data_IF_049870631580
#
_entry.id   IF_049870631580
#
_cell.length_a   1.000
_cell.length_b   1.000
_cell.length_c   1.000
_cell.angle_alpha   90.00
_cell.angle_beta   90.00
_cell.angle_gamma   90.00
#
_symmetry.space_group_name_H-M   'P 1'
#
loop_
_entity.id
_entity.type
_entity.pdbx_description
1 polymer ?
#
# COMPACT_ATOMS: atom_id res chain seq x y z
N UNK A 1 -70.04 41.06 -58.80
CA UNK A 1 -69.42 40.40 -57.44
C UNK A 1 -68.37 40.06 -58.18
N UNK A 2 -67.00 40.19 -56.94
CA UNK A 2 -65.72 39.82 -56.55
C UNK A 2 -65.10 38.86 -57.19
N UNK A 3 -63.88 38.80 -57.51
CA UNK A 3 -62.57 38.30 -56.76
C UNK A 3 -62.63 36.78 -57.87
N UNK A 4 -61.39 36.66 -58.21
CA UNK A 4 -60.22 36.74 -57.84
C UNK A 4 -58.62 35.61 -59.47
N UNK A 5 -58.25 36.14 -59.20
CA UNK A 5 -57.12 34.92 -60.04
C UNK A 5 -56.17 34.38 -59.41
N UNK A 6 -55.87 33.18 -60.30
CA UNK A 6 -55.07 31.93 -59.65
C UNK A 6 -53.35 32.74 -60.20
N UNK A 7 -52.84 33.31 -59.65
CA UNK A 7 -51.08 33.15 -59.96
C UNK A 7 -50.54 32.11 -59.16
N UNK A 8 -49.70 31.56 -60.12
CA UNK A 8 -47.91 30.75 -59.61
C UNK A 8 -48.02 30.40 -58.15
N UNK A 9 -47.31 28.93 -58.50
CA UNK A 9 -46.19 28.96 -57.51
C UNK A 9 -44.99 27.40 -58.04
N UNK A 10 -44.22 27.60 -58.75
CA UNK A 10 -43.37 26.50 -58.93
C UNK A 10 -42.25 26.41 -57.47
N UNK A 11 -43.35 24.79 -56.94
CA UNK A 11 -42.03 24.89 -55.58
C UNK A 11 -40.74 24.32 -55.83
N UNK A 12 -39.32 24.42 -56.28
CA UNK A 12 -38.54 24.11 -56.26
C UNK A 12 -38.38 23.19 -54.85
N UNK A 13 -37.74 22.34 -55.23
CA UNK A 13 -37.71 20.85 -53.78
C UNK A 13 -35.55 21.19 -53.55
N UNK A 14 -35.76 22.09 -52.43
CA UNK A 14 -34.38 21.82 -52.20
C UNK A 14 -34.00 20.86 -51.29
N UNK A 15 -33.29 20.31 -51.53
CA UNK A 15 -33.10 18.98 -50.64
C UNK A 15 -32.11 19.40 -49.22
N UNK A 16 -32.65 19.25 -47.83
CA UNK A 16 -31.83 19.73 -47.03
C UNK A 16 -31.15 18.64 -46.22
N UNK A 17 -29.64 18.47 -47.23
CA UNK A 17 -28.65 17.55 -46.16
C UNK A 17 -28.51 18.37 -44.82
N UNK A 18 -29.20 17.67 -43.81
CA UNK A 18 -29.22 17.51 -42.43
C UNK A 18 -27.61 16.90 -42.03
N UNK A 19 -26.43 18.07 -42.98
CA UNK A 19 -25.13 17.56 -42.00
C UNK A 19 -25.88 17.23 -40.60
N UNK A 20 -25.75 16.14 -39.73
CA UNK A 20 -25.58 15.58 -38.56
C UNK A 20 -24.48 16.18 -37.97
N UNK A 21 -24.57 17.42 -36.82
CA UNK A 21 -23.87 17.59 -36.19
C UNK A 21 -23.49 16.47 -35.47
N UNK A 22 -22.53 15.79 -35.77
CA UNK A 22 -21.56 14.23 -34.89
C UNK A 22 -21.12 15.10 -33.50
N UNK A 23 -21.97 14.86 -32.60
CA UNK A 23 -21.44 14.89 -31.05
C UNK A 23 -20.22 15.11 -31.21
N UNK A 24 -19.50 16.12 -30.75
CA UNK A 24 -17.95 16.18 -30.62
C UNK A 24 -17.42 15.15 -29.77
N UNK A 25 -16.64 14.32 -30.75
CA UNK A 25 -15.83 13.25 -29.66
C UNK A 25 -15.40 13.75 -28.29
N UNK A 26 -15.85 13.29 -27.58
CA UNK A 26 -15.21 14.12 -26.37
C UNK A 26 -13.40 13.58 -26.50
N UNK A 27 -12.80 14.72 -26.13
CA UNK A 27 -11.43 14.55 -26.78
C UNK A 27 -11.30 14.01 -25.24
N UNK A 28 -10.76 12.46 -25.37
CA UNK A 28 -10.29 11.86 -24.35
C UNK A 28 -9.69 12.86 -23.05
N UNK A 29 -9.45 13.72 -22.19
CA UNK A 29 -8.84 14.67 -21.28
C UNK A 29 -8.21 14.06 -20.24
N UNK A 30 -8.64 12.38 -19.77
CA UNK A 30 -8.46 12.04 -18.55
C UNK A 30 -6.77 11.52 -18.28
N UNK A 31 -5.69 11.48 -19.50
CA UNK A 31 -4.14 11.41 -19.72
C UNK A 31 -3.86 12.52 -19.31
N UNK A 32 -4.41 13.51 -19.94
CA UNK A 32 -3.66 14.30 -20.04
C UNK A 32 -3.65 15.49 -18.62
N UNK A 33 -4.98 15.21 -18.15
CA UNK A 33 -4.50 15.42 -16.18
C UNK A 33 -4.12 14.50 -15.50
N UNK A 34 -3.15 13.48 -16.15
CA UNK A 34 -2.31 12.63 -15.42
C UNK A 34 -0.83 13.44 -15.40
N UNK A 35 -0.91 14.17 -14.57
CA UNK A 35 0.33 15.13 -14.65
C UNK A 35 1.80 14.53 -14.06
N UNK A 36 1.06 13.65 -13.28
CA UNK A 36 2.18 12.64 -12.78
C UNK A 36 3.15 12.02 -13.66
N UNK A 37 2.45 11.43 -14.52
CA UNK A 37 3.42 10.57 -15.98
C UNK A 37 4.26 11.67 -16.35
N UNK A 38 4.18 12.74 -16.86
CA UNK A 38 5.84 13.27 -17.22
C UNK A 38 6.61 13.76 -16.26
N UNK A 39 5.86 13.67 -14.58
CA UNK A 39 6.36 14.67 -13.94
C UNK A 39 7.51 13.63 -12.94
N UNK A 40 7.07 12.62 -13.14
CA UNK A 40 7.95 10.69 -13.17
C UNK A 40 8.43 10.93 -14.54
N UNK A 41 8.61 11.24 -15.40
CA UNK A 41 8.77 10.24 -16.52
C UNK A 41 8.84 8.98 -16.92
N UNK A 42 7.08 8.65 -16.59
CA UNK A 42 6.99 7.27 -16.98
C UNK A 42 7.08 6.72 -18.19
N UNK A 43 6.76 7.75 -19.28
CA UNK A 43 6.99 6.97 -20.39
C UNK A 43 8.48 6.35 -20.86
N UNK A 44 9.61 7.26 -20.15
CA UNK A 44 10.65 6.80 -20.48
C UNK A 44 11.22 4.88 -19.20
N UNK A 45 10.60 5.42 -18.48
CA UNK A 45 10.39 4.20 -17.51
C UNK A 45 9.86 2.88 -18.09
N UNK A 46 8.54 3.18 -18.76
CA UNK A 46 7.80 1.91 -19.90
C UNK A 46 9.03 1.59 -20.79
N UNK A 47 9.41 2.50 -21.79
CA UNK A 47 10.71 1.96 -22.47
C UNK A 47 11.50 0.67 -22.03
N UNK A 48 11.98 0.48 -20.73
CA UNK A 48 12.14 -0.03 -19.89
C UNK A 48 11.83 -1.44 -18.92
N UNK A 49 10.24 -1.00 -18.60
CA UNK A 49 9.99 -1.93 -17.86
C UNK A 49 8.38 -1.65 -17.77
N UNK A 50 7.31 -2.69 -17.96
CA UNK A 50 6.12 -1.97 -17.94
C UNK A 50 5.48 -2.83 -16.59
N UNK A 51 5.82 -4.11 -16.01
CA UNK A 51 5.28 -4.51 -14.96
C UNK A 51 5.04 -6.12 -15.38
N UNK A 52 5.17 -6.29 -16.16
CA UNK A 52 5.50 -7.90 -16.67
C UNK A 52 5.48 -8.81 -15.55
N UNK A 53 4.44 -9.73 -15.52
CA UNK A 53 4.59 -11.09 -14.78
C UNK A 53 4.60 -10.63 -13.21
N UNK A 54 4.35 -9.36 -12.85
CA UNK A 54 4.07 -9.00 -10.99
C UNK A 54 2.72 -9.00 -11.14
N UNK A 55 2.26 -9.35 -9.71
CA UNK A 55 0.76 -9.21 -9.02
C UNK A 55 0.85 -8.01 -7.90
N UNK A 56 0.18 -7.22 -8.00
CA UNK A 56 -0.03 -6.29 -6.66
C UNK A 56 -1.47 -6.64 -6.36
N UNK A 57 -1.10 -7.06 -4.79
CA UNK A 57 -2.44 -6.30 -4.36
C UNK A 57 -3.15 -5.47 -3.85
N UNK A 58 -4.16 -4.91 -3.88
CA UNK A 58 -4.81 -3.92 -3.61
C UNK A 58 -5.70 -4.00 -2.48
N UNK A 59 -5.42 -3.91 -1.20
CA UNK A 59 -6.43 -4.07 -0.22
C UNK A 59 -7.11 -2.53 0.36
N UNK A 60 -8.61 -2.82 -0.59
CA UNK A 60 -9.24 -1.58 -0.44
C UNK A 60 -10.43 -1.73 -0.58
N UNK A 61 -11.38 -1.20 -1.09
CA UNK A 61 -13.20 -0.97 -1.41
C UNK A 61 -13.43 -1.96 -2.30
N UNK A 62 -12.72 -2.85 -3.20
CA UNK A 62 -13.09 -3.59 -4.26
C UNK A 62 -12.06 -3.04 -5.68
N UNK A 63 -12.30 -3.34 -6.92
CA UNK A 63 -12.00 -3.17 -7.85
C UNK A 63 -13.01 -3.27 -9.23
N UNK A 64 -13.68 -2.48 -10.16
CA UNK A 64 -14.03 -2.80 -11.21
C UNK A 64 -13.27 -3.04 -12.01
N UNK A 65 -13.39 -3.76 -12.07
CA UNK A 65 -12.50 -5.01 -12.98
C UNK A 65 -12.50 -5.19 -14.47
N UNK A 66 -14.11 -4.75 -14.61
CA UNK A 66 -14.89 -4.40 -16.11
C UNK A 66 -14.67 -3.30 -16.64
N UNK A 67 -13.51 -2.34 -15.72
CA UNK A 67 -14.04 -1.13 -16.66
C UNK A 67 -12.25 -1.24 -17.15
N UNK A 68 -12.84 -0.65 -18.76
CA UNK A 68 -12.00 -0.49 -19.90
C UNK A 68 -10.54 -0.64 -19.88
N UNK A 69 -10.23 0.21 -19.06
CA UNK A 69 -8.89 0.48 -18.78
C UNK A 69 -7.90 -0.63 -17.68
N UNK A 70 -8.72 -1.28 -17.20
CA UNK A 70 -8.24 -2.19 -16.36
C UNK A 70 -8.50 -3.84 -16.99
N UNK A 71 -9.50 -3.57 -17.44
CA UNK A 71 -10.01 -4.96 -18.26
C UNK A 71 -9.27 -6.57 -18.12
N UNK A 72 -8.84 -6.97 -18.08
CA UNK A 72 -7.68 -8.34 -18.49
C UNK A 72 -6.47 -8.18 -17.25
N UNK A 73 -6.29 -6.73 -16.48
CA UNK A 73 -5.40 -6.57 -15.65
C UNK A 73 -5.82 -6.93 -14.37
N UNK A 74 -7.34 -7.21 -14.19
CA UNK A 74 -7.63 -7.46 -12.46
C UNK A 74 -7.95 -9.26 -12.51
N UNK A 75 -7.45 -9.54 -11.40
CA UNK A 75 -7.19 -11.07 -11.13
C UNK A 75 -8.49 -11.26 -10.52
N UNK A 76 -9.29 -12.35 -10.19
CA UNK A 76 -10.41 -12.65 -8.89
C UNK A 76 -9.30 -13.06 -7.91
N UNK A 77 -10.18 -11.81 -6.85
CA UNK A 77 -9.87 -11.85 -5.67
C UNK A 77 -10.31 -11.94 -4.79
N UNK A 78 -10.94 -11.53 -3.36
CA UNK A 78 -10.90 -11.86 -2.25
C UNK A 78 -11.98 -10.90 -1.53
N UNK A 79 -13.32 -11.58 -0.94
CA UNK A 79 -14.07 -10.24 0.04
C UNK A 79 -13.57 -10.47 1.31
N UNK A 80 -13.47 -9.62 2.64
CA UNK A 80 -13.28 -10.06 3.87
C UNK A 80 -14.86 -9.51 4.40
N UNK A 81 -15.74 -9.03 3.34
CA UNK A 81 -16.99 -8.46 3.42
C UNK A 81 -18.17 -9.80 3.46
N UNK A 82 -19.14 -10.05 4.41
CA UNK A 82 -19.66 -11.28 4.28
C UNK A 82 -21.04 -10.64 3.71
N UNK A 83 -21.46 -11.64 2.53
CA UNK A 83 -21.96 -11.70 1.35
C UNK A 83 -21.67 -10.62 0.09
N UNK A 84 -20.74 -10.46 -0.23
CA UNK A 84 -19.78 -10.13 -1.10
C UNK A 84 -19.79 -11.21 -2.56
N UNK A 85 -18.99 -10.76 -2.95
CA UNK A 85 -19.57 -11.53 -4.59
C UNK A 85 -18.11 -12.44 -4.57
N UNK A 86 -16.91 -12.41 -3.78
CA UNK A 86 -16.47 -13.44 -3.31
C UNK A 86 -14.84 -13.00 -4.14
N UNK A 87 -14.92 -11.99 -5.21
CA UNK A 87 -14.43 -11.88 -6.40
C UNK A 87 -13.26 -10.80 -5.68
N UNK A 88 -14.00 -9.88 -5.19
CA UNK A 88 -12.78 -8.98 -4.97
C UNK A 88 -13.52 -7.21 -5.79
N UNK A 89 -14.69 -8.32 -7.13
CA UNK A 89 -14.59 -7.00 -7.66
C UNK A 89 -15.76 -5.88 -7.64
N UNK A 90 -16.61 -5.73 -6.70
CA UNK A 90 -17.56 -5.21 -6.34
C UNK A 90 -17.21 -4.08 -5.51
N UNK A 91 -16.72 -2.56 -6.12
CA UNK A 91 -16.74 -1.50 -5.84
C UNK A 91 -17.61 -0.42 -5.99
N UNK A 92 -18.20 -0.29 -4.71
CA UNK A 92 -19.30 0.85 -4.61
C UNK A 92 -18.92 1.86 -4.23
N UNK A 93 -17.42 1.95 -4.01
CA UNK A 93 -16.92 3.35 -2.96
C UNK A 93 -15.62 4.10 -4.39
N UNK A 94 -15.37 2.98 -5.88
CA UNK A 94 -14.49 3.90 -6.44
C UNK A 94 -13.47 3.55 -6.22
N UNK A 95 -12.82 3.51 -5.05
CA UNK A 95 -11.61 3.76 -4.10
C UNK A 95 -10.41 2.99 -4.77
N UNK A 96 -11.10 1.81 -4.33
CA UNK A 96 -9.86 0.57 -4.97
C UNK A 96 -9.45 1.03 -6.32
N UNK A 97 -10.81 0.95 -7.11
CA UNK A 97 -10.83 0.80 -8.87
C UNK A 97 -9.70 2.03 -8.85
N UNK A 98 -9.50 3.39 -8.20
CA UNK A 98 -8.95 4.23 -8.73
C UNK A 98 -7.26 4.12 -7.86
N UNK A 99 -7.44 3.42 -7.11
CA UNK A 99 -5.63 2.49 -6.79
C UNK A 99 -5.15 1.64 -7.74
N UNK A 100 -6.36 0.83 -8.44
CA UNK A 100 -5.30 -0.41 -9.56
C UNK A 100 -5.55 0.62 -10.82
N UNK A 101 -6.34 1.56 -11.40
CA UNK A 101 -5.61 2.60 -12.51
C UNK A 101 -4.56 3.12 -11.91
N UNK A 102 -4.10 3.74 -10.92
CA UNK A 102 -2.89 4.20 -10.87
C UNK A 102 -1.64 2.93 -11.20
N UNK A 103 -2.15 1.72 -10.84
CA UNK A 103 -0.73 0.80 -10.53
C UNK A 103 -0.68 0.12 -11.77
N UNK A 104 -2.10 -0.24 -12.64
CA UNK A 104 -2.14 -1.09 -13.21
C UNK A 104 -2.99 -0.82 -14.64
N UNK A 105 -3.77 0.58 -14.91
CA UNK A 105 -4.34 1.20 -15.82
C UNK A 105 -3.26 0.96 -16.92
N UNK A 106 -3.93 0.02 -18.71
CA UNK A 106 -3.52 -0.38 -19.30
C UNK A 106 -3.80 0.98 -20.83
N UNK A 107 -5.25 1.82 -20.70
CA UNK A 107 -5.77 2.92 -21.53
C UNK A 107 -6.96 1.82 -22.14
N UNK A 108 -7.38 2.35 -23.16
CA UNK A 108 -8.15 1.50 -24.04
C UNK A 108 -8.29 1.99 -25.59
N UNK A 109 -9.37 1.86 -26.38
CA UNK A 109 -8.95 2.19 -27.42
C UNK A 109 -8.26 2.43 -28.44
N UNK A 110 -7.91 3.06 -29.33
CA UNK A 110 -6.80 2.65 -30.55
C UNK A 110 -5.65 3.09 -29.90
N UNK A 111 -4.67 1.76 -29.53
CA UNK A 111 -2.99 1.81 -29.56
C UNK A 111 -3.36 2.18 -27.60
N UNK A 112 -4.26 2.06 -27.04
CA UNK A 112 -4.56 2.27 -25.58
C UNK A 112 -4.36 3.87 -25.67
N UNK A 113 -4.61 4.38 -26.20
CA UNK A 113 -4.49 5.86 -26.23
C UNK A 113 -5.85 6.50 -25.25
N UNK A 114 -6.69 6.01 -25.53
CA UNK A 114 -7.98 6.46 -24.56
C UNK A 114 -7.50 6.01 -22.82
N UNK A 115 -8.61 6.70 -22.33
CA UNK A 115 -8.59 6.87 -20.63
C UNK A 115 -6.97 6.76 -19.78
N UNK A 116 -6.74 6.30 -18.79
CA UNK A 116 -6.03 6.70 -18.05
C UNK A 116 -4.53 5.70 -17.99
N UNK A 117 -3.22 5.55 -17.70
CA UNK A 117 -2.44 5.33 -17.73
C UNK A 117 -1.69 5.25 -16.08
N UNK A 118 -1.62 3.79 -15.78
CA UNK A 118 -1.10 3.23 -14.88
C UNK A 118 0.53 3.75 -14.43
N UNK A 119 1.13 3.48 -13.49
CA UNK A 119 2.48 3.20 -13.56
C UNK A 119 3.59 2.01 -14.34
N UNK A 120 2.46 0.65 -13.92
CA UNK A 120 3.25 -0.68 -14.49
C UNK A 120 1.97 -1.44 -15.08
N UNK A 121 1.25 -0.43 -16.25
CA UNK A 121 0.51 -1.16 -17.06
C UNK A 121 0.51 -2.46 -17.41
N UNK A 122 1.46 -3.52 -17.27
CA UNK A 122 1.48 -5.00 -17.56
C UNK A 122 1.52 -5.46 -16.32
N UNK A 123 1.64 -4.85 -15.50
CA UNK A 123 1.02 -5.66 -13.66
C UNK A 123 -0.19 -6.19 -13.85
N UNK A 124 -0.67 -7.08 -12.87
CA UNK A 124 -1.49 -7.56 -12.48
C UNK A 124 -2.28 -6.73 -11.54
N UNK A 125 -3.36 -7.42 -11.02
CA UNK A 125 -4.01 -6.34 -9.75
C UNK A 125 -4.93 -7.81 -8.94
N UNK A 126 -4.42 -7.79 -7.82
CA UNK A 126 -5.26 -9.06 -7.09
C UNK A 126 -6.19 -8.45 -5.90
N UNK A 127 -7.54 -7.78 -6.14
CA UNK A 127 -8.06 -6.83 -5.63
C UNK A 127 -8.95 -7.58 -4.09
N UNK A 128 -8.49 -6.76 -2.76
CA UNK A 128 -8.92 -7.41 -1.68
C UNK A 128 -9.99 -6.51 -0.53
N UNK A 129 -10.90 -7.25 -1.18
CA UNK A 129 -12.07 -5.77 -0.75
C UNK A 129 -12.25 -6.18 0.79
N UNK A 130 -12.04 -5.53 1.24
CA UNK A 130 -12.23 -4.38 2.68
C UNK A 130 -13.00 -3.83 3.33
N UNK A 131 -13.69 -2.71 2.17
CA UNK A 131 -14.85 -1.79 2.68
C UNK A 131 -15.86 -1.57 1.87
N UNK A 132 -16.47 -1.23 2.16
CA UNK A 132 -18.12 -0.88 1.24
C UNK A 132 -18.36 1.03 1.09
N UNK A 133 -19.10 1.95 0.58
CA UNK A 133 -19.39 3.06 0.59
C UNK A 133 -20.07 2.95 1.96
N UNK A 134 -20.63 2.39 3.01
CA UNK A 134 -21.27 2.30 4.29
C UNK A 134 -20.74 2.12 5.24
N UNK A 135 -19.22 1.79 4.80
CA UNK A 135 -18.30 1.36 6.06
C UNK A 135 -17.01 0.70 5.74
N UNK A 136 -16.09 0.67 6.85
CA UNK A 136 -14.74 0.30 6.63
C UNK A 136 -14.46 -0.59 7.55
N UNK A 137 -13.71 -2.17 6.79
CA UNK A 137 -13.62 -3.08 8.00
C UNK A 137 -12.64 -3.09 9.04
N UNK A 138 -11.84 -1.75 9.22
CA UNK A 138 -10.88 -1.47 10.03
C UNK A 138 -9.91 -2.60 10.06
N UNK A 139 -8.90 -2.38 10.98
CA UNK A 139 -7.56 -3.21 11.29
C UNK A 139 -7.95 -4.96 11.11
N UNK A 140 -8.68 -5.40 11.46
CA UNK A 140 -8.90 -6.67 11.46
C UNK A 140 -9.12 -7.44 9.99
N UNK A 141 -9.67 -6.28 9.05
CA UNK A 141 -10.02 -6.65 7.44
C UNK A 141 -8.43 -6.22 6.74
N UNK A 142 -8.18 -5.39 7.23
CA UNK A 142 -6.76 -5.35 6.83
C UNK A 142 -6.30 -6.51 7.00
N UNK A 143 -5.95 -6.95 8.17
CA UNK A 143 -4.86 -7.70 8.43
C UNK A 143 -5.47 -9.28 7.92
N UNK A 144 -6.30 -9.54 8.10
CA UNK A 144 -6.95 -10.74 7.23
C UNK A 144 -6.63 -10.50 5.46
N UNK A 145 -6.41 -9.53 4.92
CA UNK A 145 -6.23 -9.02 3.71
C UNK A 145 -5.02 -9.07 3.01
N UNK A 146 -4.01 -8.98 4.48
CA UNK A 146 -2.96 -8.79 4.30
C UNK A 146 -2.08 -10.42 4.10
N UNK A 147 -2.63 -11.57 5.04
CA UNK A 147 -2.96 -12.48 5.18
C UNK A 147 -3.30 -13.62 3.88
N UNK A 148 -4.04 -12.82 3.75
CA UNK A 148 -4.98 -13.69 2.26
C UNK A 148 -3.93 -13.40 0.93
N UNK A 149 -2.85 -11.97 0.90
CA UNK A 149 -3.00 -11.26 0.08
C UNK A 149 -1.07 -12.93 0.14
N UNK A 150 -0.94 -12.83 1.05
CA UNK A 150 0.65 -13.53 1.60
C UNK A 150 0.23 -15.17 0.81
N UNK A 151 -0.82 -15.72 1.72
CA UNK A 151 -1.23 -17.14 0.71
C UNK A 151 -1.66 -17.38 -0.77
N UNK A 152 -1.49 -15.86 -1.45
CA UNK A 152 -1.70 -15.53 -2.75
C UNK A 152 -0.49 -15.59 -3.47
N UNK A 153 0.43 -15.59 -3.17
CA UNK A 153 1.49 -15.51 -2.97
C UNK A 153 2.28 -14.29 -3.92
N UNK A 154 1.63 -13.73 -3.51
CA UNK A 154 1.75 -11.87 -4.08
C UNK A 154 3.13 -11.11 -3.64
N UNK A 155 3.94 -10.69 -4.02
CA UNK A 155 5.14 -9.85 -3.56
C UNK A 155 4.68 -8.56 -3.63
N UNK A 156 4.26 -7.39 -3.97
CA UNK A 156 3.72 -6.25 -3.46
C UNK A 156 2.38 -6.34 -2.74
N UNK A 157 1.74 -5.90 -1.80
CA UNK A 157 0.66 -5.58 -1.35
C UNK A 157 0.56 -3.79 -1.34
N UNK A 158 -0.57 -3.02 -2.15
CA UNK A 158 -1.05 -1.77 -1.37
C UNK A 158 -2.08 -1.57 -0.36
N UNK A 159 -1.63 -0.79 0.14
CA UNK A 159 -2.79 -0.74 1.62
C UNK A 159 -3.44 1.30 1.37
N UNK A 160 -4.26 1.42 0.84
CA UNK A 160 -4.89 2.88 1.03
C UNK A 160 -5.90 3.29 1.70
N UNK A 161 -6.10 2.70 3.08
CA UNK A 161 -6.76 2.46 4.14
C UNK A 161 -5.89 2.39 5.52
N UNK A 162 -7.27 3.47 6.60
CA UNK A 162 -6.21 3.14 7.31
C UNK A 162 -6.99 2.66 9.12
N UNK A 163 -6.33 2.18 9.97
CA UNK A 163 -7.16 1.83 11.00
C UNK A 163 -6.28 2.93 12.41
N UNK A 164 -7.46 3.56 12.48
CA UNK A 164 -7.65 4.90 13.95
C UNK A 164 -7.11 4.14 15.02
N UNK A 165 -7.58 2.66 15.42
CA UNK A 165 -7.31 1.77 17.22
C UNK A 165 -5.06 1.50 16.34
N UNK A 166 -4.85 2.16 17.09
CA UNK A 166 -3.55 2.01 17.34
C UNK A 166 -3.72 0.48 18.13
N UNK A 167 -2.45 -0.69 17.89
CA UNK A 167 -2.60 -2.09 18.19
C UNK A 167 -3.43 -2.85 18.32
N UNK A 168 -3.97 -3.09 17.82
CA UNK A 168 -4.02 -4.28 16.96
C UNK A 168 -2.90 -4.95 16.87
N UNK A 169 -2.60 -6.07 18.02
CA UNK A 169 -1.61 -7.40 17.72
C UNK A 169 -1.76 -8.28 16.86
N UNK A 170 -3.19 -8.34 15.97
CA UNK A 170 -3.10 -8.98 15.04
C UNK A 170 -2.54 -8.40 13.75
N UNK A 171 -2.72 -7.11 13.61
CA UNK A 171 -2.25 -6.19 12.45
C UNK A 171 -1.34 -5.89 12.45
N UNK A 172 -0.14 -5.51 13.36
CA UNK A 172 1.21 -5.73 13.15
C UNK A 172 2.20 -7.07 13.16
N UNK A 173 1.06 -8.23 13.36
CA UNK A 173 1.36 -9.63 13.26
C UNK A 173 1.05 -9.86 11.74
N UNK A 174 0.34 -9.43 11.06
CA UNK A 174 0.33 -9.33 9.92
C UNK A 174 1.27 -9.04 9.26
N UNK A 175 1.44 -7.40 9.52
CA UNK A 175 2.61 -6.96 8.72
C UNK A 175 3.46 -7.78 8.46
N UNK A 176 3.98 -8.22 10.11
CA UNK A 176 5.77 -8.82 10.16
C UNK A 176 5.43 -10.03 9.72
N UNK A 177 3.89 -11.07 9.29
CA UNK A 177 4.48 -12.10 8.51
C UNK A 177 4.35 -11.56 7.30
N UNK A 178 3.85 -10.89 6.44
CA UNK A 178 3.88 -10.47 5.13
C UNK A 178 5.58 -10.21 4.61
N UNK A 179 5.86 -9.87 5.71
CA UNK A 179 7.47 -8.83 5.57
C UNK A 179 8.26 -10.06 5.65
N UNK A 180 8.07 -11.30 6.95
CA UNK A 180 8.99 -12.59 6.81
C UNK A 180 8.68 -13.46 5.69
N UNK A 181 7.31 -12.98 4.89
CA UNK A 181 7.11 -13.76 3.68
C UNK A 181 8.09 -13.28 2.21
N UNK A 182 8.59 -12.13 2.16
CA UNK A 182 9.38 -11.39 1.77
C UNK A 182 8.10 -10.63 0.65
N UNK A 183 7.04 -10.19 1.26
CA UNK A 183 6.08 -9.05 0.59
C UNK A 183 6.49 -7.82 1.09
N UNK A 184 6.78 -6.86 0.21
CA UNK A 184 6.82 -5.38 0.09
C UNK A 184 5.60 -4.89 0.14
N UNK A 185 5.06 -4.64 1.59
CA UNK A 185 3.77 -3.59 2.16
C UNK A 185 3.43 -2.40 2.31
N UNK A 186 3.34 -1.86 0.81
CA UNK A 186 3.46 -0.28 1.16
C UNK A 186 1.97 0.38 1.99
N UNK A 187 1.94 0.94 2.10
CA UNK A 187 0.78 2.13 3.05
C UNK A 187 0.44 3.73 3.01
N UNK A 188 -0.31 4.22 3.23
CA UNK A 188 -0.70 5.03 3.13
C UNK A 188 -0.13 6.07 4.20
N UNK A 189 -0.14 7.21 4.22
CA UNK A 189 1.47 7.70 5.45
C UNK A 189 0.00 8.26 6.59
N UNK A 190 -1.43 8.82 5.87
CA UNK A 190 -2.34 9.40 6.48
C UNK A 190 -2.77 10.51 5.75
N UNK A 191 -3.99 11.42 6.28
CA UNK A 191 -4.60 11.92 5.24
C UNK A 191 -5.10 13.29 6.27
N UNK A 192 -4.39 13.15 7.99
CA UNK A 192 -5.09 13.86 8.24
C UNK A 192 -3.52 14.81 9.26
N UNK A 193 -3.07 15.86 8.56
CA UNK A 193 -1.78 16.57 8.58
C UNK A 193 -1.72 17.20 10.26
N UNK A 194 -2.58 17.29 11.34
CA UNK A 194 -2.33 17.31 12.44
C UNK A 194 -2.15 16.15 13.25
N UNK A 195 -2.33 14.93 12.69
CA UNK A 195 -1.49 13.82 13.57
C UNK A 195 -0.20 13.92 13.70
N UNK A 196 0.09 13.39 14.91
CA UNK A 196 1.85 13.13 15.14
C UNK A 196 2.20 12.45 14.49
N UNK A 197 1.76 11.24 13.87
CA UNK A 197 2.08 9.72 13.55
C UNK A 197 1.49 9.36 12.34
N UNK A 198 2.80 8.40 11.66
CA UNK A 198 1.97 7.86 10.33
C UNK A 198 0.71 6.96 10.40
N UNK A 199 -0.42 6.82 10.21
CA UNK A 199 -1.31 5.74 10.34
C UNK A 199 -0.96 4.48 10.20
N UNK A 200 -1.56 3.43 11.25
CA UNK A 200 -1.56 2.02 10.85
C UNK A 200 -2.06 1.51 9.51
N UNK A 201 -1.94 0.65 8.66
CA UNK A 201 -0.31 -0.25 9.40
C UNK A 201 0.97 0.83 8.78
N UNK A 202 0.50 1.57 7.99
CA UNK A 202 2.28 2.71 7.96
C UNK A 202 3.22 2.93 8.80
N UNK A 203 3.09 3.13 9.90
CA UNK A 203 3.84 3.46 10.94
C UNK A 203 3.88 1.93 11.22
N UNK A 204 4.31 0.56 11.20
CA UNK A 204 4.45 -0.56 11.80
C UNK A 204 5.71 -0.92 11.13
N UNK A 205 6.76 -1.83 11.58
CA UNK A 205 7.59 -2.23 11.11
C UNK A 205 7.49 -3.09 10.29
N UNK A 206 8.15 -3.24 9.53
CA UNK A 206 8.00 -4.39 7.76
C UNK A 206 7.43 -3.57 6.90
N UNK A 207 6.18 -2.34 7.12
CA UNK A 207 5.92 -1.37 6.50
C UNK A 207 6.57 -0.61 5.73
N UNK A 208 6.36 0.01 4.38
CA UNK A 208 6.91 1.06 3.98
C UNK A 208 5.51 2.62 3.77
N UNK A 209 5.89 3.26 5.02
CA UNK A 209 4.76 4.21 4.75
C UNK A 209 5.54 5.14 3.70
N UNK A 210 4.01 5.49 3.11
CA UNK A 210 4.04 6.79 1.86
C UNK A 210 3.34 8.01 1.84
N UNK A 211 4.73 8.92 1.82
CA UNK A 211 3.67 9.97 1.96
C UNK A 211 3.37 10.46 0.40
N UNK A 212 2.55 12.13 0.51
CA UNK A 212 2.26 12.47 -1.02
C UNK A 212 2.92 14.00 -1.25
N UNK A 213 3.10 13.98 -2.36
CA UNK A 213 3.36 15.55 -3.03
C UNK A 213 2.24 16.03 -3.86
N UNK A 214 2.59 17.25 -4.26
CA UNK A 214 2.00 17.90 -5.37
C UNK A 214 2.84 17.93 -6.29
N UNK A 215 2.51 19.12 -6.98
CA UNK A 215 3.13 19.27 -8.66
C UNK A 215 4.46 19.62 -8.44
N UNK A 216 4.70 20.46 -7.59
CA UNK A 216 5.97 21.16 -7.18
C UNK A 216 7.00 20.21 -6.55
N UNK A 217 6.68 19.19 -6.42
CA UNK A 217 7.23 18.15 -5.33
C UNK A 217 7.16 18.50 -3.93
N UNK A 218 6.43 19.53 -3.30
CA UNK A 218 6.32 19.66 -2.37
C UNK A 218 5.45 18.65 -1.38
N UNK A 219 5.79 18.63 -0.43
CA UNK A 219 4.98 17.73 0.79
C UNK A 219 3.67 18.41 0.48
N UNK A 220 2.55 17.07 0.39
CA UNK A 220 1.38 17.90 0.33
C UNK A 220 0.43 18.52 1.54
N UNK A 221 0.20 19.51 2.05
CA UNK A 221 -0.66 19.92 2.69
C UNK A 221 -1.63 18.54 3.74
N UNK A 222 -2.01 18.08 3.28
CA UNK A 222 -3.04 16.58 3.58
C UNK A 222 -2.37 15.61 4.04
N UNK A 223 -0.72 15.59 3.95
CA UNK A 223 -0.35 14.43 4.36
C UNK A 223 0.54 14.45 5.63
N UNK A 224 -0.05 13.69 6.17
CA UNK A 224 0.78 13.19 7.23
C UNK A 224 2.42 12.77 7.63
N UNK A 225 3.34 13.49 8.13
CA UNK A 225 4.61 13.36 8.39
C UNK A 225 5.04 12.50 9.80
N UNK A 226 5.99 12.17 9.40
CA UNK A 226 6.58 11.14 11.18
C UNK A 226 7.91 10.27 10.24
N UNK A 227 8.65 10.18 11.53
CA UNK A 227 9.42 9.45 11.37
C UNK A 227 9.68 7.77 10.51
N UNK A 228 8.27 7.23 10.56
CA UNK A 228 8.17 6.62 9.80
C UNK A 228 7.99 6.52 8.23
N UNK A 229 7.90 7.91 7.84
CA UNK A 229 8.01 7.93 6.16
C UNK A 229 9.02 7.35 5.64
N UNK A 230 8.64 6.86 4.77
CA UNK A 230 10.12 6.21 3.93
C UNK A 230 10.15 6.71 2.40
N UNK A 231 8.75 6.91 1.72
CA UNK A 231 8.82 7.94 0.60
C UNK A 231 8.19 8.69 0.20
N UNK A 232 8.16 9.43 -0.66
CA UNK A 232 6.91 10.60 -0.94
C UNK A 232 7.01 10.05 -2.75
N UNK A 233 5.14 10.06 -3.17
CA UNK A 233 5.41 10.35 -4.26
C UNK A 233 3.87 11.59 -4.72
N UNK A 234 3.31 11.46 -6.11
CA UNK A 234 2.62 12.15 -6.36
C UNK A 234 0.96 12.30 -5.77
N UNK A 235 0.54 12.86 -5.08
CA UNK A 235 -0.57 12.51 -4.60
C UNK A 235 -1.44 13.66 -4.62
N UNK A 236 -1.80 14.85 -5.10
CA UNK A 236 -2.25 16.12 -5.33
C UNK A 236 -2.87 15.72 -6.89
N UNK A 237 -4.26 15.78 -6.87
CA UNK A 237 -4.86 15.80 -7.92
C UNK A 237 -4.30 15.01 -9.43
N UNK A 238 -4.77 13.72 -8.30
CA UNK A 238 -4.33 12.83 -8.99
C UNK A 238 -5.54 11.86 -10.17
N UNK A 239 -5.55 11.92 -11.19
CA UNK A 239 -6.83 11.33 -12.04
C UNK A 239 -6.50 10.04 -12.13
N UNK A 240 -7.65 9.37 -12.12
CA UNK A 240 -7.98 7.69 -12.14
C UNK A 240 -9.09 7.14 -12.35
N UNK A 241 -9.13 5.62 -13.42
CA UNK A 241 -10.21 5.06 -12.79
C UNK A 241 -10.64 5.03 -11.34
N UNK A 242 -12.62 4.76 -11.78
CA UNK A 242 -13.52 4.62 -10.70
C UNK A 242 -14.41 3.42 -10.91
N UNK A 243 -15.53 3.23 -10.04
CA UNK A 243 -16.72 3.09 -10.39
C UNK A 243 -17.35 3.95 -11.13
N UNK A 244 -18.25 2.98 -11.93
CA UNK A 244 -19.31 3.95 -12.85
C UNK A 244 -20.10 4.67 -12.08
N UNK A 245 -19.77 5.96 -11.95
CA UNK A 245 -21.02 7.51 -11.42
C UNK A 245 -21.86 7.42 -12.59
N UNK A 246 -23.16 7.33 -11.99
CA UNK A 246 -24.36 7.19 -13.33
C UNK A 246 -25.27 8.49 -13.13
N UNK A 247 -24.61 9.47 -12.05
CA UNK A 247 -25.05 10.85 -12.22
C UNK A 247 -23.99 11.15 -13.33
N UNK A 248 -22.88 11.07 -13.10
CA UNK A 248 -22.26 12.15 -14.40
C UNK A 248 -21.97 11.56 -15.45
N UNK A 249 -22.38 10.11 -16.12
CA UNK A 249 -22.09 9.06 -16.15
C UNK A 249 -20.17 8.94 -16.92
N UNK A 250 -19.84 8.53 -15.99
CA UNK A 250 -18.08 9.20 -15.73
C UNK A 250 -17.43 7.64 -15.34
N UNK A 251 -16.47 7.38 -15.51
CA UNK A 251 -15.67 6.34 -14.35
C UNK A 251 -14.60 6.29 -14.02
N UNK A 252 -14.22 7.67 -14.26
CA UNK A 252 -12.95 8.35 -13.99
C UNK A 252 -12.88 9.10 -12.38
N UNK A 253 -12.05 9.51 -11.81
CA UNK A 253 -12.25 10.56 -10.55
C UNK A 253 -10.85 11.38 -11.01
N UNK A 254 -10.91 12.15 -9.56
CA UNK A 254 -9.71 13.14 -9.48
C UNK A 254 -9.66 12.84 -8.10
N UNK A 255 -8.42 12.67 -7.10
CA UNK A 255 -8.62 12.85 -5.80
C UNK A 255 -7.44 13.49 -5.41
N UNK A 256 -6.72 13.67 -4.06
CA UNK A 256 -5.70 14.53 -3.24
C UNK A 256 -5.82 13.49 -2.13
N UNK A 257 -4.49 12.62 -1.84
CA UNK A 257 -4.10 12.25 -0.60
C UNK A 257 -2.79 10.78 -0.80
N UNK A 258 -2.46 10.71 0.46
CA UNK A 258 -1.52 9.58 0.18
C UNK A 258 -2.01 8.49 -0.32
N UNK A 259 -2.97 7.78 -0.04
CA UNK A 259 -3.89 6.77 -1.14
C UNK A 259 -3.29 6.61 -2.59
N UNK A 260 -3.46 7.74 -3.36
CA UNK A 260 -2.69 7.82 -4.84
C UNK A 260 -1.30 7.43 -4.42
N UNK A 261 -0.45 8.53 -4.00
CA UNK A 261 0.82 8.30 -3.74
C UNK A 261 1.64 6.52 -3.75
N UNK A 262 1.08 6.38 -2.60
CA UNK A 262 1.17 4.74 -2.11
C UNK A 262 0.80 3.76 -3.50
N UNK A 263 -0.48 4.31 -4.12
CA UNK A 263 -0.94 3.15 -5.37
C UNK A 263 0.13 3.38 -6.44
N UNK A 264 0.60 4.86 -6.85
CA UNK A 264 1.98 4.95 -7.60
C UNK A 264 3.36 4.05 -7.35
N UNK A 265 3.91 4.24 -5.97
CA UNK A 265 4.86 3.54 -5.32
C UNK A 265 4.78 2.47 -5.50
N UNK A 266 3.51 1.33 -5.12
CA UNK A 266 3.15 0.16 -5.50
C UNK A 266 3.67 0.04 -7.22
N UNK A 267 3.30 0.83 -7.77
CA UNK A 267 3.31 0.48 -9.53
C UNK A 267 4.69 0.47 -9.87
N UNK A 268 5.35 1.42 -9.10
CA UNK A 268 7.19 1.43 -9.04
C UNK A 268 7.81 0.70 -8.73
N UNK A 269 7.26 -0.46 -7.45
CA UNK A 269 7.40 -1.66 -6.95
C UNK A 269 7.57 -3.01 -8.43
N UNK A 270 6.48 -2.57 -9.13
CA UNK A 270 5.81 -3.47 -9.88
C UNK A 270 6.92 -3.44 -10.70
N UNK A 271 7.81 -2.07 -11.04
CA UNK A 271 8.30 -1.95 -12.78
C UNK A 271 9.84 -2.79 -11.82
N UNK A 272 10.48 -2.10 -10.86
CA UNK A 272 11.60 -2.69 -10.78
C UNK A 272 11.19 -3.96 -10.42
N UNK A 273 10.32 -4.48 -9.76
CA UNK A 273 10.59 -6.33 -9.30
C UNK A 273 10.62 -7.31 -11.01
N UNK A 274 9.66 -6.53 -11.99
CA UNK A 274 9.49 -6.88 -13.18
C UNK A 274 10.68 -6.76 -13.99
N UNK A 275 11.35 -5.90 -13.56
CA UNK A 275 13.23 -5.87 -14.34
C UNK A 275 14.38 -7.14 -13.65
N UNK A 276 13.86 -6.85 -12.68
CA UNK A 276 15.08 -7.79 -11.53
C UNK A 276 13.88 -8.49 -10.40
N UNK A 277 13.77 -9.64 -11.19
CA UNK A 277 12.82 -10.72 -10.70
C UNK A 277 13.50 -11.45 -9.79
N UNK A 278 14.75 -11.59 -9.40
CA UNK A 278 15.75 -11.86 -8.34
C UNK A 278 15.98 -11.38 -7.36
N UNK A 279 15.80 -9.84 -7.48
CA UNK A 279 15.73 -9.23 -5.91
C UNK A 279 13.97 -9.90 -4.82
N UNK A 280 15.09 -9.57 -3.57
CA UNK A 280 14.20 -9.01 -2.34
C UNK A 280 12.93 -8.03 -2.05
N UNK A 281 12.01 -8.48 -1.32
CA UNK A 281 11.40 -7.26 -0.95
C UNK A 281 12.33 -6.43 -0.57
N UNK A 282 13.17 -6.40 0.50
CA UNK A 282 14.43 -5.50 1.18
C UNK A 282 15.08 -4.97 -0.22
N UNK A 283 16.03 -5.95 -0.95
CA UNK A 283 16.38 -5.18 -1.77
C UNK A 283 16.05 -4.31 -3.29
N UNK A 284 14.47 -4.78 -3.46
CA UNK A 284 13.54 -3.94 -4.03
C UNK A 284 13.33 -2.67 -3.44
N UNK A 285 12.75 -2.28 -1.97
CA UNK A 285 12.95 -1.29 -1.33
C UNK A 285 14.30 -0.76 -1.33
N UNK A 286 15.61 -0.95 -0.86
CA UNK A 286 16.54 -0.19 -0.79
C UNK A 286 17.03 0.34 -2.21
N UNK A 287 16.51 -0.45 -3.43
CA UNK A 287 16.77 0.41 -4.84
C UNK A 287 16.12 1.71 -4.97
N UNK A 288 14.82 1.57 -4.78
CA UNK A 288 13.82 2.85 -4.86
C UNK A 288 14.06 3.52 -3.53
N UNK A 289 14.75 3.13 -2.49
CA UNK A 289 15.29 4.92 -1.49
C UNK A 289 16.36 5.25 -1.96
N UNK A 290 17.21 4.55 -2.63
CA UNK A 290 18.68 4.73 -3.01
C UNK A 290 18.80 5.96 -4.25
N UNK A 291 17.36 5.38 -4.81
CA UNK A 291 17.35 6.25 -5.88
C UNK A 291 16.47 7.22 -5.79
N UNK A 292 15.88 7.24 -4.95
CA UNK A 292 14.97 8.75 -4.90
C UNK A 292 15.71 9.78 -4.36
N UNK A 293 14.75 10.85 -4.95
CA UNK A 293 15.04 12.59 -5.22
C UNK A 293 14.92 12.89 -3.74
N UNK A 294 16.24 12.77 -2.91
CA UNK A 294 16.41 13.59 -1.79
C UNK A 294 15.58 15.00 -2.04
N UNK A 295 14.57 15.41 -0.82
CA UNK A 295 14.35 16.05 -1.51
C UNK A 295 13.99 16.75 0.42
N UNK A 296 14.04 18.85 0.81
CA UNK A 296 13.99 18.73 1.78
C UNK A 296 15.65 18.94 2.89
N UNK A 297 15.50 18.80 4.01
CA UNK A 297 17.50 18.37 4.69
C UNK A 297 17.78 17.48 4.35
N UNK A 298 18.96 17.57 4.07
CA UNK A 298 19.58 16.29 3.48
C UNK A 298 19.50 15.29 4.04
N UNK A 299 19.16 13.98 3.71
CA UNK A 299 19.55 12.34 3.85
C UNK A 299 17.70 12.45 4.06
N UNK A 300 17.34 11.30 5.54
CA UNK A 300 16.31 11.19 5.44
C UNK A 300 15.68 12.21 6.71
N UNK A 301 13.98 12.62 6.47
CA UNK A 301 14.08 13.31 6.73
C UNK A 301 12.09 13.10 6.97
N UNK A 302 11.19 13.85 8.08
CA UNK A 302 9.68 13.39 8.86
C UNK A 302 8.64 13.59 7.41
N UNK A 303 9.20 14.50 6.77
CA UNK A 303 8.24 15.33 5.58
C UNK A 303 8.43 14.23 4.33
N UNK A 304 9.30 14.07 3.49
CA UNK A 304 9.74 13.31 2.48
C UNK A 304 10.62 11.72 2.56
N UNK A 305 10.95 11.19 4.06
CA UNK A 305 11.17 10.10 4.49
C UNK A 305 13.14 10.05 3.63
N UNK A 306 13.12 9.25 2.82
CA UNK A 306 14.25 9.10 1.62
C UNK A 306 14.23 9.93 0.34
N UNK A 307 13.07 10.49 0.31
CA UNK A 307 12.84 11.33 -0.53
C UNK A 307 11.74 10.87 -1.84
N UNK A 308 11.68 11.68 -2.77
CA UNK A 308 10.48 11.66 -3.88
C UNK A 308 10.99 10.15 -4.87
N UNK A 309 9.96 9.29 -5.01
CA UNK A 309 10.48 8.33 -5.94
C UNK A 309 10.56 8.80 -7.46
N UNK A 310 11.93 8.08 -8.35
CA UNK A 310 12.44 8.46 -9.49
C UNK A 310 12.19 6.47 -10.00
N UNK A 311 11.14 6.67 -11.14
CA UNK A 311 11.05 5.62 -11.42
C UNK A 311 11.93 4.92 -12.63
N UNK A 312 12.45 6.26 -13.25
CA UNK A 312 13.94 6.05 -14.05
C UNK A 312 15.21 5.64 -13.50
N UNK A 313 15.16 6.35 -12.30
CA UNK A 313 16.62 5.96 -11.64
C UNK A 313 16.56 4.41 -11.17
N UNK A 314 15.30 4.44 -10.53
CA UNK A 314 15.20 3.09 -9.80
C UNK A 314 15.56 1.96 -10.95
N UNK A 315 15.16 1.88 -12.32
CA UNK A 315 15.41 0.95 -13.35
C UNK A 315 16.74 1.10 -13.41
N UNK A 316 17.32 1.74 -13.72
CA UNK A 316 19.28 2.23 -14.44
C UNK A 316 19.92 2.09 -13.60
N UNK A 317 19.89 2.60 -12.36
CA UNK A 317 20.81 2.79 -11.05
C UNK A 317 21.57 1.49 -11.18
N UNK A 318 23.14 1.28 -11.36
CA UNK A 318 23.47 -0.03 -10.82
C UNK A 318 22.98 -0.45 -9.34
N UNK A 319 23.41 -1.68 -9.89
CA UNK A 319 23.25 -2.78 -8.64
C UNK A 319 24.18 -2.16 -7.80
N UNK A 320 23.42 -1.92 -6.18
CA UNK A 320 23.72 -1.84 -4.86
C UNK A 320 25.08 -2.79 -4.84
N UNK A 321 26.63 -1.85 -4.29
CA UNK A 321 27.80 -3.24 -4.05
C UNK A 321 27.21 -4.30 -3.04
N UNK A 322 27.56 -5.45 -3.07
CA UNK A 322 26.95 -6.40 -2.10
C UNK A 322 27.12 -5.72 -0.71
N UNK A 323 26.61 -5.87 0.16
CA UNK A 323 27.00 -5.79 1.36
C UNK A 323 27.92 -6.80 1.85
N UNK A 324 29.45 -6.27 2.11
CA UNK A 324 29.96 -7.45 2.46
C UNK A 324 29.12 -8.23 3.61
N UNK A 325 29.32 -9.93 3.45
CA UNK A 325 28.46 -10.55 4.71
C UNK A 325 29.57 -9.88 5.51
N UNK A 326 28.29 -9.22 7.39
CA UNK A 326 29.01 -8.88 8.24
C UNK A 326 29.34 -10.65 9.01
N UNK A 327 30.45 -10.88 8.60
CA UNK A 327 30.70 -11.87 9.71
C UNK A 327 31.04 -10.89 10.63
N UNK A 328 30.09 -10.95 11.59
CA UNK A 328 30.41 -10.40 13.16
C UNK A 328 31.57 -10.84 13.45
N UNK A 329 32.38 -9.62 13.61
CA UNK A 329 33.91 -9.74 14.21
C UNK A 329 33.66 -10.76 15.05
N UNK A 330 34.18 -11.96 15.15
CA UNK A 330 34.44 -12.89 16.19
C UNK A 330 34.96 -12.35 17.23
N UNK A 331 33.71 -12.18 18.92
CA UNK A 331 34.39 -11.17 19.97
C UNK A 331 35.41 -12.87 20.31
N UNK A 332 36.52 -12.78 19.95
CA UNK A 332 37.67 -13.20 20.52
C UNK A 332 37.58 -13.02 22.07
N UNK A 333 36.33 -13.41 23.01
CA UNK A 333 36.11 -13.28 24.65
C UNK A 333 37.48 -13.40 24.93
N UNK A 334 38.60 -12.76 25.16
CA UNK A 334 39.64 -12.61 25.88
C UNK A 334 38.78 -12.88 27.88
N UNK A 335 38.29 -13.61 28.03
CA UNK A 335 38.38 -14.61 29.46
C UNK A 335 39.24 -13.35 30.02
N UNK A 336 38.94 -13.37 31.31
CA UNK A 336 40.17 -12.08 32.11
C UNK A 336 39.99 -13.45 32.66
N UNK A 337 41.47 -13.54 33.18
CA UNK A 337 42.86 -14.57 33.88
C UNK A 337 42.09 -14.79 35.21
N UNK A 338 41.57 -16.18 35.40
CA UNK A 338 40.79 -16.39 36.70
C UNK A 338 42.34 -16.64 37.35
N UNK A 339 41.73 -15.84 38.46
CA UNK A 339 43.14 -15.92 39.40
C UNK A 339 43.03 -17.34 40.27
N UNK A 340 44.18 -18.24 40.79
CA UNK A 340 44.47 -19.33 41.29
C UNK A 340 43.54 -19.12 42.05
N UNK A 341 42.60 -19.87 42.41
CA UNK A 341 41.95 -20.81 43.66
C UNK A 341 42.67 -20.93 44.90
N UNK A 342 42.89 -21.12 45.94
CA UNK A 342 43.47 -21.54 46.81
C UNK A 342 43.03 -23.04 46.87
N UNK A 343 44.30 -23.90 47.00
CA UNK A 343 43.93 -25.41 46.62
C UNK A 343 43.39 -26.03 48.31
N UNK A 344 41.90 -26.14 48.50
CA UNK A 344 41.29 -26.52 49.33
C UNK A 344 40.85 -28.28 49.37
N UNK A 345 42.29 -29.00 49.53
CA UNK A 345 42.50 -30.37 49.74
C UNK A 345 41.90 -30.39 51.40
N UNK A 346 40.25 -30.33 51.22
CA UNK A 346 40.14 -30.59 53.19
C UNK A 346 38.92 -29.73 53.83
N UNK A 347 37.65 -30.20 53.28
CA UNK A 347 36.42 -29.89 53.88
C UNK A 347 35.30 -29.61 52.66
N UNK A 348 34.71 -30.72 52.62
CA UNK A 348 33.85 -31.69 53.79
C UNK A 348 32.30 -30.63 54.06
N UNK A 349 31.15 -31.02 53.26
CA UNK A 349 29.90 -30.46 53.31
C UNK A 349 29.73 -29.14 54.05
N UNK A 350 29.41 -28.49 53.21
CA UNK A 350 28.28 -27.22 53.61
C UNK A 350 27.47 -26.53 52.13
N UNK A 351 27.93 -27.00 50.61
CA UNK A 351 27.23 -26.23 49.88
C UNK A 351 25.81 -26.51 48.83
N UNK A 352 25.32 -27.63 49.91
CA UNK A 352 24.11 -28.31 49.63
C UNK A 352 22.82 -27.91 50.00
N UNK A 353 23.38 -27.03 51.23
CA UNK A 353 22.30 -26.46 51.77
C UNK A 353 21.96 -25.10 51.68
N UNK A 354 22.12 -24.26 50.74
CA UNK A 354 22.01 -23.18 50.36
C UNK A 354 20.58 -23.32 48.73
N UNK A 355 20.41 -24.35 47.90
CA UNK A 355 19.58 -24.81 46.70
C UNK A 355 18.18 -24.89 47.42
N UNK A 356 18.07 -25.77 48.17
CA UNK A 356 17.83 -26.78 48.74
C UNK A 356 15.96 -25.92 50.12
N UNK A 357 17.21 -24.46 50.55
CA UNK A 357 16.53 -23.46 51.14
C UNK A 357 15.54 -22.54 50.76
N UNK A 358 15.64 -22.22 49.50
CA UNK A 358 15.25 -21.73 48.36
C UNK A 358 13.82 -22.10 48.64
N UNK A 359 14.03 -23.28 47.34
CA UNK A 359 12.63 -24.57 47.38
C UNK A 359 11.59 -24.37 48.21
N UNK A 360 12.06 -24.77 49.35
CA UNK A 360 11.00 -24.58 50.82
C UNK A 360 10.40 -23.69 51.15
N UNK A 361 11.25 -22.87 50.96
CA UNK A 361 10.42 -21.12 51.43
C UNK A 361 9.70 -21.19 49.81
N UNK A 362 9.52 -21.26 48.84
CA UNK A 362 8.52 -21.04 47.82
C UNK A 362 7.19 -21.82 48.06
N UNK A 363 7.44 -22.58 48.28
CA UNK A 363 6.33 -23.94 48.71
C UNK A 363 5.89 -23.90 50.01
N UNK A 364 6.13 -22.85 50.65
CA UNK A 364 5.85 -22.99 52.08
C UNK A 364 4.71 -21.43 51.75
N UNK A 365 5.49 -20.73 51.28
CA UNK A 365 4.21 -19.07 50.60
C UNK A 365 3.40 -19.62 50.23
N UNK A 366 3.09 -20.50 49.19
CA UNK A 366 2.07 -20.77 48.47
C UNK A 366 0.96 -21.64 49.58
N UNK A 367 1.35 -22.65 50.59
CA UNK A 367 0.73 -23.16 51.33
C UNK A 367 -0.03 -22.23 52.24
N UNK A 368 0.24 -21.26 52.37
CA UNK A 368 -0.18 -19.83 53.43
C UNK A 368 -1.09 -19.05 52.48
N UNK A 369 -0.87 -18.94 51.65
CA UNK A 369 -1.68 -18.06 50.75
C UNK A 369 -3.48 -18.84 50.60
N UNK A 370 -3.10 -20.14 50.28
CA UNK A 370 -4.12 -21.02 49.89
C UNK A 370 -4.87 -21.24 51.48
N UNK A 371 -4.24 -21.59 52.71
CA UNK A 371 -5.14 -21.44 53.86
C UNK A 371 -5.74 -19.90 54.14
N UNK A 372 -4.74 -19.13 54.16
CA UNK A 372 -5.52 -17.62 53.90
C UNK A 372 -6.99 -17.53 53.34
N UNK A 373 -6.90 -17.41 51.60
CA UNK A 373 -8.16 -17.61 51.02
C UNK A 373 -9.15 -18.65 51.59
N UNK A 374 -8.65 -20.40 51.76
CA UNK A 374 -10.09 -20.99 52.58
C UNK A 374 -10.38 -20.40 53.93
N UNK A 375 -9.43 -20.12 54.84
CA UNK A 375 -10.04 -19.18 55.52
C UNK A 375 -10.90 -18.05 55.42
N UNK A 376 -10.96 -17.33 54.46
CA UNK A 376 -11.20 -16.05 54.34
C UNK A 376 -12.49 -16.45 53.23
N UNK A 377 -12.63 -17.70 52.57
CA UNK A 377 -13.97 -17.98 51.80
C UNK A 377 -15.04 -19.24 53.06
N UNK A 378 -14.76 -19.10 54.19
CA UNK A 378 -15.03 -20.25 54.81
C UNK A 378 -15.68 -18.95 56.62
N UNK A 379 -14.76 -18.14 56.25
CA UNK A 379 -15.80 -16.90 57.06
C UNK A 379 -17.01 -15.95 56.51
N UNK A 380 -16.75 -16.17 54.74
CA UNK A 380 -18.09 -15.60 54.01
C UNK A 380 -19.41 -16.36 54.10
N UNK A 381 -19.34 -17.47 54.36
CA UNK A 381 -20.15 -18.41 54.22
C UNK A 381 -21.08 -18.97 55.65
N UNK A 382 -20.97 -18.49 56.35
CA UNK A 382 -21.31 -18.39 58.22
C UNK A 382 -22.14 -16.60 58.32
#
# INVERSE_FOLDING_TARGET
MRFAARLAAVSLLAAVTTVGMGSAAHADRYRDDQWYLPFLRVAEAHAISQGEGVTVAVIDSGVEGKHPDLTGNVLKGFDTIVGGDGDGWGDDEGHGSSMAGLIAGHGHGAGNKDGVLGMAPKAKVLPIRISTAKGHGGGDAIAIGIDEAVKRGVKIISISESAPSADSSVLIKAVERAHAAGVLVLAAAGNQPKDFYVAAPGRYPGAVAVGAVDQQGTVAPVSVRGDEVQLVAPGVDITSTSRINTATNTQYRRSSGTSPATAITAGLAALVWSKYPQLTADEVLERMTRTAVDKGPAGRDRDYGFGLIDPVAALTAPAAAPSAPVIAPSIEVSLPEIPDLPDTRGAGSGLLLGVGLLVVLLIGGVLVVVAVVVFLVLRKRR
#
